data_IF_126848230455
#
_entry.id   IF_126848230455
#
_cell.length_a   1.000
_cell.length_b   1.000
_cell.length_c   1.000
_cell.angle_alpha   90.00
_cell.angle_beta   90.00
_cell.angle_gamma   90.00
#
_symmetry.space_group_name_H-M   'P 1'
#
loop_
_entity.id
_entity.type
_entity.pdbx_description
1 polymer ?
#
# COMPACT_ATOMS: atom_id res chain seq x y z
N UNK A 1 23.33 -3.44 -27.42
CA UNK A 1 23.03 -3.73 -25.84
C UNK A 1 23.61 -2.39 -25.50
N UNK A 2 22.61 -1.53 -25.12
CA UNK A 2 22.75 -0.16 -24.38
C UNK A 2 22.82 -0.48 -23.11
N UNK A 3 23.06 0.90 -22.33
CA UNK A 3 23.29 0.67 -20.83
C UNK A 3 22.06 1.68 -20.81
N UNK A 4 21.64 1.50 -19.46
CA UNK A 4 20.54 2.24 -18.97
C UNK A 4 20.50 2.23 -17.47
N UNK A 5 20.09 3.24 -16.92
CA UNK A 5 19.89 3.18 -15.62
C UNK A 5 18.12 3.47 -14.87
N UNK A 6 17.81 2.70 -13.95
CA UNK A 6 16.86 2.44 -13.58
C UNK A 6 16.88 3.01 -12.15
N UNK A 7 15.68 3.99 -11.60
CA UNK A 7 15.35 4.37 -10.67
C UNK A 7 13.99 4.01 -10.58
N UNK A 8 13.77 3.41 -8.88
CA UNK A 8 12.80 2.74 -8.65
C UNK A 8 12.47 3.51 -7.02
N UNK A 9 10.92 4.30 -6.69
CA UNK A 9 10.63 5.01 -6.03
C UNK A 9 9.54 3.78 -5.47
N UNK A 10 9.40 3.88 -3.78
CA UNK A 10 8.14 3.07 -3.48
C UNK A 10 7.33 4.21 -2.46
N UNK A 11 6.15 4.18 -2.45
CA UNK A 11 5.84 5.02 -2.75
C UNK A 11 3.88 4.82 -1.62
N UNK A 12 3.81 5.01 -0.41
CA UNK A 12 2.16 4.33 0.06
C UNK A 12 1.32 5.36 -0.89
N UNK A 13 0.06 4.29 -1.26
CA UNK A 13 -0.79 5.23 -2.27
C UNK A 13 -1.89 6.17 -1.42
N UNK A 14 -1.43 5.87 -0.05
CA UNK A 14 -1.90 7.29 0.62
C UNK A 14 -1.34 8.57 1.06
N UNK A 15 0.00 8.18 0.21
CA UNK A 15 1.09 9.26 0.03
C UNK A 15 1.72 9.56 1.97
N UNK A 16 1.69 9.25 2.45
CA UNK A 16 1.78 9.09 4.06
C UNK A 16 2.54 7.81 4.68
N UNK A 17 3.96 7.90 4.62
CA UNK A 17 4.91 7.17 5.34
C UNK A 17 4.88 5.52 5.36
N UNK A 18 5.66 5.02 4.52
CA UNK A 18 6.46 3.93 4.42
C UNK A 18 6.73 3.16 5.79
N UNK A 19 5.71 3.27 7.48
CA UNK A 19 6.19 3.03 8.57
C UNK A 19 7.07 1.40 8.85
N UNK A 20 7.37 1.63 9.79
CA UNK A 20 8.16 0.71 10.82
C UNK A 20 7.22 0.01 11.02
N UNK A 21 6.23 0.19 11.61
CA UNK A 21 4.59 -0.67 11.95
C UNK A 21 4.46 -1.32 10.83
N UNK A 22 4.51 -1.02 9.81
CA UNK A 22 3.90 -1.82 8.56
C UNK A 22 4.50 -2.83 7.76
N UNK A 23 6.37 -2.24 7.50
CA UNK A 23 6.89 -2.64 6.73
C UNK A 23 8.09 -2.80 7.26
N UNK A 24 9.12 -4.24 7.16
CA UNK A 24 10.42 -4.09 7.89
C UNK A 24 11.39 -3.81 6.44
N UNK A 25 10.89 -2.17 6.55
CA UNK A 25 12.09 -1.51 5.46
C UNK A 25 13.10 -1.73 4.82
N UNK A 26 14.36 -2.07 5.98
CA UNK A 26 15.03 -2.33 5.96
C UNK A 26 15.51 -3.90 4.64
N UNK A 27 14.45 -4.53 5.30
CA UNK A 27 14.50 -5.74 4.46
C UNK A 27 13.45 -6.01 2.66
N UNK A 28 12.90 -5.07 2.59
CA UNK A 28 12.98 -4.71 1.40
C UNK A 28 13.78 -4.35 0.08
N UNK A 29 13.27 -5.62 -0.90
CA UNK A 29 13.81 -6.15 -2.31
C UNK A 29 13.37 -5.55 -3.13
N UNK A 30 14.11 -4.86 -4.36
CA UNK A 30 13.53 -4.49 -5.38
C UNK A 30 14.33 -4.64 -6.69
N UNK A 31 13.46 -5.69 -7.98
CA UNK A 31 13.97 -6.10 -8.77
C UNK A 31 13.17 -5.91 -10.39
N UNK A 32 14.53 -5.58 -11.21
CA UNK A 32 13.53 -5.34 -12.26
C UNK A 32 13.78 -6.70 -13.45
N UNK A 33 12.52 -7.16 -14.26
CA UNK A 33 12.60 -8.70 -14.80
C UNK A 33 13.02 -8.18 -16.42
N UNK A 34 13.61 -8.34 -16.78
CA UNK A 34 13.73 -7.99 -18.04
C UNK A 34 13.81 -9.23 -18.83
N UNK A 35 13.33 -9.54 -19.94
CA UNK A 35 13.13 -11.16 -20.78
C UNK A 35 13.73 -12.46 -19.68
N UNK A 36 13.25 -12.79 -18.32
CA UNK A 36 13.15 -13.33 -17.62
C UNK A 36 14.36 -13.20 -16.66
N UNK A 37 15.53 -12.22 -17.40
CA UNK A 37 16.68 -12.12 -16.36
C UNK A 37 16.44 -11.23 -15.09
N UNK A 38 16.59 -11.45 -14.21
CA UNK A 38 16.91 -10.25 -12.73
C UNK A 38 17.95 -9.80 -12.17
N UNK A 39 17.28 -8.38 -12.33
CA UNK A 39 18.04 -7.75 -11.58
C UNK A 39 18.02 -6.96 -10.78
N UNK A 40 18.41 -7.16 -8.61
CA UNK A 40 18.36 -6.58 -8.13
C UNK A 40 19.02 -5.16 -8.13
N UNK A 41 17.82 -4.38 -7.70
CA UNK A 41 18.13 -2.70 -7.70
C UNK A 41 18.76 -3.01 -5.91
N UNK A 42 19.96 -1.99 -6.01
CA UNK A 42 20.47 -1.74 -4.34
C UNK A 42 19.15 -0.46 -4.04
N UNK A 43 18.91 -1.00 -2.70
CA UNK A 43 18.06 -0.03 -2.03
C UNK A 43 18.62 0.37 -0.94
N UNK A 44 18.44 1.73 -1.23
CA UNK A 44 19.06 3.34 -0.46
C UNK A 44 17.81 3.65 0.46
N UNK A 45 17.47 3.36 1.85
CA UNK A 45 16.79 3.56 2.97
C UNK A 45 18.12 4.42 3.53
N UNK A 46 19.07 4.93 3.75
CA UNK A 46 19.79 5.67 4.37
C UNK A 46 19.57 7.25 4.21
N UNK A 47 18.63 7.84 4.95
CA UNK A 47 19.35 9.27 5.59
C UNK A 47 18.24 9.92 5.89
N UNK A 48 18.00 9.98 7.06
CA UNK A 48 17.39 11.15 8.35
C UNK A 48 15.93 11.04 7.93
N UNK A 49 14.96 9.93 7.48
CA UNK A 49 13.43 9.82 7.72
C UNK A 49 13.13 9.09 5.97
N UNK A 50 12.80 7.83 6.72
CA UNK A 50 12.23 6.90 5.58
C UNK A 50 10.46 7.71 5.06
N UNK A 51 10.67 9.05 4.84
CA UNK A 51 9.46 9.28 3.90
C UNK A 51 9.25 8.55 2.65
N UNK A 52 8.09 8.60 2.19
CA UNK A 52 7.68 7.64 1.41
C UNK A 52 6.97 9.04 -0.38
N UNK A 53 7.94 10.29 0.17
CA UNK A 53 7.90 11.28 -0.92
C UNK A 53 6.43 12.14 -0.48
N UNK A 54 5.78 13.02 -1.52
CA UNK A 54 4.66 13.74 -1.14
C UNK A 54 3.51 13.72 -2.01
N UNK A 55 2.11 14.02 -1.58
CA UNK A 55 1.23 14.61 -2.77
C UNK A 55 0.83 16.06 -2.87
N UNK A 56 0.64 16.11 -4.49
CA UNK A 56 0.64 17.14 -5.25
C UNK A 56 -0.52 17.43 -6.50
N UNK A 57 -0.98 18.11 -6.50
CA UNK A 57 -1.61 18.77 -7.56
C UNK A 57 -0.95 18.64 -8.62
N UNK A 58 0.24 18.90 -9.15
CA UNK A 58 1.17 19.09 -10.27
C UNK A 58 1.88 17.67 -10.01
N UNK A 59 1.98 17.09 -11.44
CA UNK A 59 3.11 15.79 -11.59
C UNK A 59 4.32 16.25 -11.88
N UNK A 60 5.16 15.39 -11.14
CA UNK A 60 6.92 15.94 -11.57
C UNK A 60 7.13 16.05 -13.09
N UNK A 61 7.93 16.98 -13.80
CA UNK A 61 8.15 17.05 -14.98
C UNK A 61 9.50 16.12 -15.46
N UNK A 62 9.77 15.37 -14.38
CA UNK A 62 11.06 14.43 -14.92
C UNK A 62 10.74 13.10 -15.13
N UNK A 63 9.23 12.82 -13.97
CA UNK A 63 8.95 11.26 -14.48
C UNK A 63 8.08 11.15 -15.47
N UNK A 64 8.16 9.94 -16.30
CA UNK A 64 7.37 9.57 -16.96
C UNK A 64 6.15 8.95 -16.39
N UNK A 65 5.90 8.63 -15.16
CA UNK A 65 4.80 8.55 -14.70
C UNK A 65 4.03 9.20 -14.18
N UNK A 66 2.93 9.26 -13.96
CA UNK A 66 1.82 10.15 -13.44
C UNK A 66 0.91 8.71 -12.32
N UNK A 67 1.36 8.55 -10.95
CA UNK A 67 0.16 7.86 -10.38
C UNK A 67 -1.00 8.86 -9.49
N UNK A 68 -2.08 8.82 -10.51
CA UNK A 68 -3.11 10.28 -9.76
C UNK A 68 -3.64 9.52 -8.48
N UNK A 69 -3.50 9.92 -7.62
CA UNK A 69 -4.86 9.86 -6.46
C UNK A 69 -5.83 10.43 -6.20
N UNK A 70 -6.92 10.23 -5.55
CA UNK A 70 -7.68 11.11 -4.85
C UNK A 70 -7.50 11.30 -3.65
N UNK A 71 -7.72 12.97 -3.35
CA UNK A 71 -7.65 13.10 -1.46
C UNK A 71 -8.91 13.47 -1.07
N UNK A 72 -8.81 13.41 0.02
CA UNK A 72 -9.60 14.87 0.46
C UNK A 72 -9.57 16.31 0.50
N UNK A 73 -10.26 17.13 -0.12
CA UNK A 73 -10.10 18.56 0.03
C UNK A 73 -9.51 18.83 1.37
N UNK A 74 -8.19 19.70 2.12
CA UNK A 74 -8.28 19.60 3.34
C UNK A 74 -8.75 21.32 3.13
N UNK A 75 -9.47 22.10 4.21
CA UNK A 75 -9.40 23.48 4.20
C UNK A 75 -8.42 24.22 4.70
N UNK A 76 -8.15 25.10 5.11
CA UNK A 76 -6.26 25.86 5.47
C UNK A 76 -6.02 26.04 6.82
N UNK A 77 -6.97 25.01 7.55
CA UNK A 77 -6.42 24.56 8.95
C UNK A 77 -6.36 23.10 8.85
N UNK A 78 -5.91 22.63 7.66
CA UNK A 78 -5.96 21.15 7.77
C UNK A 78 -6.97 19.86 7.90
N UNK A 79 -8.31 20.51 8.09
CA UNK A 79 -9.23 19.40 8.41
C UNK A 79 -10.10 19.37 6.71
N UNK A 80 -10.39 18.24 6.53
CA UNK A 80 -10.85 17.76 5.40
C UNK A 80 -12.19 18.57 5.40
N UNK A 81 -12.87 18.80 4.24
CA UNK A 81 -13.57 19.57 3.70
C UNK A 81 -14.89 18.13 2.61
N UNK A 82 -16.16 18.20 2.68
CA UNK A 82 -16.99 18.15 1.60
C UNK A 82 -16.38 17.80 0.43
N UNK A 83 -15.54 16.99 -0.21
CA UNK A 83 -15.48 17.07 -1.62
C UNK A 83 -13.80 16.16 -1.65
N UNK A 84 -13.92 15.54 -2.84
CA UNK A 84 -12.69 14.90 -3.08
C UNK A 84 -11.77 16.18 -4.47
N UNK A 85 -10.06 15.42 -4.37
CA UNK A 85 -9.50 16.24 -5.35
C UNK A 85 -8.82 15.25 -6.18
N UNK A 86 -8.04 15.60 -7.34
CA UNK A 86 -6.92 14.43 -7.79
C UNK A 86 -5.60 15.50 -7.28
N UNK A 87 -4.76 14.20 -7.14
CA UNK A 87 -3.67 14.66 -6.72
C UNK A 87 -2.69 13.48 -7.18
N UNK A 88 -1.61 13.87 -7.22
CA UNK A 88 -0.51 13.14 -7.85
C UNK A 88 0.98 12.78 -6.52
N UNK A 89 0.82 11.13 -6.78
CA UNK A 89 2.07 10.63 -5.69
C UNK A 89 3.35 11.40 -6.23
N UNK A 90 4.10 12.12 -5.44
CA UNK A 90 5.14 12.80 -6.06
C UNK A 90 6.26 12.45 -5.14
N UNK A 91 7.72 12.08 -6.11
CA UNK A 91 8.89 11.99 -5.59
C UNK A 91 9.64 13.40 -5.44
N UNK A 92 10.34 13.10 -3.50
CA UNK A 92 11.63 14.16 -3.32
C UNK A 92 12.36 13.47 -3.06
N UNK A 93 13.78 14.09 -2.60
CA UNK A 93 15.42 13.55 -2.30
C UNK A 93 15.49 12.69 -1.06
N UNK A 94 14.16 12.74 0.05
CA UNK A 94 13.85 11.94 0.82
C UNK A 94 13.20 10.40 0.54
N UNK A 95 12.50 10.21 -0.45
CA UNK A 95 12.12 9.41 -0.74
C UNK A 95 12.95 8.01 -1.32
N UNK A 96 12.26 7.07 -0.97
CA UNK A 96 12.92 5.90 -0.40
C UNK A 96 13.03 5.22 -2.14
N UNK A 97 14.29 4.82 -2.75
CA UNK A 97 14.46 4.29 -4.05
C UNK A 97 15.36 3.20 -3.89
N UNK A 98 15.08 2.08 -4.79
CA UNK A 98 16.21 1.46 -5.34
C UNK A 98 16.83 1.68 -6.78
N UNK A 99 18.08 1.66 -6.92
CA UNK A 99 18.71 1.64 -8.40
C UNK A 99 19.30 0.58 -9.02
N UNK A 100 19.11 0.51 -10.20
CA UNK A 100 20.40 -0.45 -11.16
C UNK A 100 20.87 0.10 -12.39
N UNK A 101 22.08 -0.06 -12.39
CA UNK A 101 22.38 -0.38 -13.93
C UNK A 101 22.80 -1.54 -14.73
N UNK A 102 21.98 -1.46 -15.94
CA UNK A 102 22.22 -2.31 -16.53
C UNK A 102 21.84 -2.61 -18.02
N UNK A 103 22.93 -3.39 -18.88
CA UNK A 103 22.61 -3.57 -20.40
C UNK A 103 21.41 -3.80 -20.94
N UNK A 104 20.42 -3.28 -21.96
CA UNK A 104 18.93 -3.68 -22.64
C UNK A 104 19.73 -4.03 -24.04
N UNK A 105 18.71 -5.07 -24.31
CA UNK A 105 18.69 -4.92 -25.94
C UNK A 105 18.58 -3.86 -26.48
N UNK A 106 19.58 -3.74 -27.80
CA UNK A 106 18.84 -2.80 -28.73
C UNK A 106 17.55 -3.48 -29.92
N UNK A 107 15.98 -2.67 -29.22
CA UNK A 107 15.22 -3.21 -30.02
C UNK A 107 14.45 -1.73 -29.58
N UNK A 108 13.16 -1.62 -30.42
CA UNK A 108 12.57 -0.71 -30.76
C UNK A 108 11.50 -0.15 -29.19
N UNK A 109 11.37 -1.18 -28.63
CA UNK A 109 10.78 -1.33 -27.01
C UNK A 109 10.97 -2.72 -26.58
N UNK A 110 11.19 -2.67 -25.20
CA UNK A 110 11.33 -3.81 -24.01
C UNK A 110 10.18 -3.78 -23.58
N UNK A 111 9.46 -5.07 -23.11
CA UNK A 111 8.74 -5.06 -22.05
C UNK A 111 9.77 -5.82 -20.69
N UNK A 112 9.27 -4.97 -19.79
CA UNK A 112 10.06 -5.51 -18.25
C UNK A 112 9.11 -5.46 -17.31
N UNK A 113 9.23 -6.23 -16.04
CA UNK A 113 8.67 -6.07 -15.15
C UNK A 113 9.20 -5.23 -13.72
N UNK A 114 8.90 -4.90 -12.60
CA UNK A 114 9.18 -4.23 -11.63
C UNK A 114 8.80 -5.18 -10.84
N UNK A 115 9.60 -5.72 -9.82
CA UNK A 115 8.92 -6.73 -8.55
C UNK A 115 9.29 -6.16 -7.45
N UNK A 116 8.47 -5.52 -6.69
CA UNK A 116 8.56 -5.02 -5.07
C UNK A 116 8.70 -6.23 -4.02
N UNK A 117 9.40 -7.07 -3.48
CA UNK A 117 9.11 -7.53 -2.19
C UNK A 117 9.38 -6.32 -0.89
N UNK A 118 8.24 -6.70 -0.21
CA UNK A 118 7.68 -5.54 0.93
C UNK A 118 7.36 -6.27 2.00
N UNK A 119 8.47 -7.27 3.02
CA UNK A 119 8.07 -7.43 4.33
C UNK A 119 7.31 -6.96 5.17
N UNK A 120 6.20 -7.71 6.00
CA UNK A 120 5.59 -6.89 6.71
C UNK A 120 6.52 -7.53 8.72
N UNK A 121 6.13 -6.77 9.04
CA UNK A 121 6.57 -7.59 11.00
C UNK A 121 5.83 -8.51 11.38
N UNK A 122 4.74 -9.27 10.60
CA UNK A 122 4.13 -10.17 10.94
C UNK A 122 4.72 -11.11 10.55
N UNK A 123 5.78 -11.21 9.26
CA UNK A 123 6.48 -12.22 8.25
C UNK A 123 5.62 -12.68 7.15
N UNK A 124 4.51 -12.03 7.04
CA UNK A 124 4.09 -12.31 5.45
C UNK A 124 4.76 -10.94 4.42
N UNK A 125 4.71 -11.64 3.40
CA UNK A 125 5.72 -10.37 2.16
C UNK A 125 4.95 -9.63 1.13
N UNK A 126 4.63 -8.94 1.23
CA UNK A 126 3.42 -7.84 -0.06
C UNK A 126 4.53 -8.48 -1.08
N UNK A 127 3.86 -8.75 -2.19
CA UNK A 127 4.62 -8.29 -3.64
C UNK A 127 3.86 -7.85 -3.73
N UNK A 128 4.65 -6.57 -4.69
CA UNK A 128 3.62 -5.57 -5.77
C UNK A 128 4.52 -5.75 -7.27
N UNK A 129 4.07 -5.60 -8.25
CA UNK A 129 4.16 -6.49 -9.48
C UNK A 129 4.03 -5.13 -10.82
N UNK A 130 4.81 -4.13 -11.13
CA UNK A 130 4.35 -3.48 -12.39
C UNK A 130 4.82 -4.22 -13.79
N UNK A 131 4.05 -3.72 -14.65
CA UNK A 131 4.68 -3.80 -16.28
C UNK A 131 5.03 -2.51 -16.38
N UNK A 132 6.11 -2.37 -17.17
CA UNK A 132 6.90 -1.88 -17.56
C UNK A 132 7.48 -1.44 -19.29
N UNK A 133 7.37 -0.12 -20.20
CA UNK A 133 7.98 -0.48 -21.38
C UNK A 133 9.25 0.09 -21.19
N UNK A 134 10.61 0.03 -21.40
CA UNK A 134 11.88 0.45 -21.82
C UNK A 134 11.94 0.79 -23.55
N UNK A 135 12.29 2.07 -23.19
CA UNK A 135 12.67 2.32 -25.25
C UNK A 135 14.44 2.76 -25.14
N UNK A 136 15.46 1.95 -25.91
CA UNK A 136 16.31 2.21 -25.69
C UNK A 136 16.79 3.70 -25.63
N UNK A 137 16.40 4.49 -26.27
CA UNK A 137 16.57 5.81 -26.58
C UNK A 137 16.61 6.61 -25.73
N UNK A 138 16.30 6.11 -24.66
CA UNK A 138 16.10 6.42 -22.92
C UNK A 138 17.22 6.03 -22.58
N UNK A 139 18.36 6.66 -21.40
CA UNK A 139 19.31 6.36 -21.08
C UNK A 139 18.47 6.15 -19.57
N UNK A 140 17.73 7.33 -18.86
CA UNK A 140 17.55 7.03 -17.46
C UNK A 140 15.93 6.96 -17.43
N UNK A 141 15.72 6.31 -15.82
CA UNK A 141 13.87 5.91 -16.15
C UNK A 141 14.07 6.25 -14.64
N UNK A 142 12.67 6.58 -14.19
CA UNK A 142 12.70 6.97 -13.21
C UNK A 142 10.81 6.16 -13.12
N UNK A 143 10.67 5.83 -12.10
CA UNK A 143 9.39 4.38 -11.70
C UNK A 143 9.05 4.87 -10.62
N UNK A 144 7.22 5.12 -9.69
CA UNK A 144 7.02 5.13 -9.12
C UNK A 144 6.35 3.79 -9.00
N UNK A 145 6.30 3.07 -8.07
CA UNK A 145 5.51 1.78 -7.17
C UNK A 145 4.66 2.32 -6.35
N UNK A 146 3.30 1.81 -6.45
CA UNK A 146 2.84 2.18 -5.71
C UNK A 146 2.13 1.08 -4.09
N UNK A 147 2.32 1.18 -2.94
CA UNK A 147 2.54 0.24 -1.99
C UNK A 147 1.32 0.54 -1.16
N UNK A 148 0.50 -0.47 -0.71
CA UNK A 148 -0.64 -0.66 0.13
C UNK A 148 -0.30 -0.03 1.36
N UNK A 149 -0.98 1.13 1.67
CA UNK A 149 -1.11 2.25 2.57
C UNK A 149 -1.85 1.95 4.03
N UNK A 150 -2.65 0.50 4.10
CA UNK A 150 -3.36 0.39 5.39
C UNK A 150 -2.57 -0.66 5.97
N UNK A 151 -2.72 -0.52 7.69
CA UNK A 151 -1.91 -1.92 7.78
C UNK A 151 -3.56 -2.28 8.42
N UNK A 152 -2.98 -4.07 8.66
CA UNK A 152 -4.17 -4.28 9.08
C UNK A 152 -3.57 -5.63 9.84
N UNK A 153 -4.07 -5.48 11.15
CA UNK A 153 -3.70 -6.65 11.75
C UNK A 153 -4.76 -7.73 12.54
N UNK A 154 -4.74 -8.81 12.77
CA UNK A 154 -5.68 -9.83 13.52
C UNK A 154 -5.94 -8.49 14.89
N UNK A 155 -7.39 -8.39 15.44
CA UNK A 155 -7.96 -8.56 16.82
C UNK A 155 -7.74 -9.17 17.82
N UNK A 156 -6.83 -8.88 18.47
CA UNK A 156 -6.52 -9.74 19.95
C UNK A 156 -7.83 -9.66 20.56
N UNK A 157 -8.65 -9.13 20.77
CA UNK A 157 -9.95 -9.02 21.84
C UNK A 157 -10.44 -10.70 21.97
N UNK A 158 -10.78 -11.49 22.58
CA UNK A 158 -12.02 -12.56 22.29
C UNK A 158 -13.07 -11.88 21.91
N UNK A 159 -12.95 -11.82 20.41
CA UNK A 159 -14.80 -11.83 19.64
C UNK A 159 -15.69 -13.07 20.30
N UNK A 160 -17.23 -12.62 20.40
CA UNK A 160 -17.86 -14.00 20.34
C UNK A 160 -17.92 -14.65 19.36
N UNK A 161 -18.83 -16.42 19.75
CA UNK A 161 -18.70 -17.08 18.56
C UNK A 161 -19.32 -16.56 17.89
N UNK A 162 -18.71 -17.02 16.24
CA UNK A 162 -19.38 -16.20 15.15
C UNK A 162 -19.31 -14.86 14.82
N UNK A 163 -18.08 -14.27 15.42
CA UNK A 163 -17.61 -12.68 14.86
C UNK A 163 -16.53 -13.03 14.56
N UNK A 164 -16.17 -12.20 13.63
CA UNK A 164 -14.97 -11.82 12.63
C UNK A 164 -14.44 -10.61 13.35
N UNK A 165 -13.35 -10.29 13.46
CA UNK A 165 -12.52 -8.80 13.59
C UNK A 165 -11.25 -8.28 13.13
N UNK A 166 -11.64 -7.02 12.57
CA UNK A 166 -9.85 -7.17 12.34
C UNK A 166 -9.78 -5.63 12.73
N UNK A 167 -8.10 -5.19 12.90
CA UNK A 167 -7.70 -3.77 13.40
C UNK A 167 -7.47 -3.30 11.86
N UNK A 168 -7.58 -1.66 11.58
CA UNK A 168 -7.61 -1.33 10.66
C UNK A 168 -6.83 0.21 10.26
N UNK A 169 -5.71 0.19 10.31
CA UNK A 169 -4.48 0.99 11.58
C UNK A 169 -4.14 1.94 9.96
N UNK A 170 -3.81 3.40 10.05
CA UNK A 170 -2.63 4.24 8.95
C UNK A 170 -1.19 3.28 9.52
N UNK A 171 -0.54 3.17 8.41
CA UNK A 171 0.69 3.01 8.26
C UNK A 171 1.50 3.35 9.34
N UNK A 172 1.53 4.34 9.92
CA UNK A 172 2.34 4.92 11.06
C UNK A 172 1.95 4.77 12.52
N UNK A 173 0.79 3.23 12.25
CA UNK A 173 -0.25 2.54 13.56
C UNK A 173 -0.81 3.86 13.88
N UNK A 174 -1.18 4.88 13.31
CA UNK A 174 -2.21 5.83 13.82
C UNK A 174 -3.64 4.80 13.76
N UNK A 175 -4.43 5.52 14.71
CA UNK A 175 -5.38 4.80 14.97
C UNK A 175 -6.52 5.71 14.26
N UNK A 176 -7.53 4.69 13.79
CA UNK A 176 -9.06 4.91 13.19
C UNK A 176 -10.12 5.25 14.64
N UNK A 177 -10.15 6.38 14.79
CA UNK A 177 -11.49 6.87 15.81
C UNK A 177 -12.60 7.37 16.03
N UNK A 178 -13.55 7.86 16.80
CA UNK A 178 -14.34 8.50 16.57
C UNK A 178 -14.45 9.50 18.34
N UNK A 179 -14.70 10.22 18.35
CA UNK A 179 -14.84 11.32 19.20
C UNK A 179 -13.50 11.59 19.70
N UNK A 180 -13.02 11.66 21.32
CA UNK A 180 -11.64 12.09 21.65
C UNK A 180 -10.91 10.91 21.92
N UNK A 181 -9.66 10.38 21.21
CA UNK A 181 -9.36 11.61 20.25
C UNK A 181 -9.95 11.41 19.26
N UNK A 182 -10.25 12.30 18.24
CA UNK A 182 -10.72 12.16 17.06
C UNK A 182 -9.08 12.10 16.06
N UNK A 183 -9.55 10.73 15.20
CA UNK A 183 -8.75 10.83 14.09
C UNK A 183 -8.66 11.43 13.10
N UNK A 184 -7.54 11.96 12.33
CA UNK A 184 -7.64 12.81 10.93
C UNK A 184 -8.74 12.04 9.79
N UNK A 185 -9.06 10.70 9.76
CA UNK A 185 -9.90 9.54 9.14
C UNK A 185 -10.71 9.56 9.76
N UNK A 186 -12.21 9.59 9.15
CA UNK A 186 -13.32 8.91 9.73
C UNK A 186 -13.84 7.66 9.26
N UNK A 187 -14.23 6.73 10.25
CA UNK A 187 -14.42 5.19 9.84
C UNK A 187 -15.35 5.15 9.13
N UNK A 188 -15.98 5.85 8.29
CA UNK A 188 -16.45 5.98 6.70
C UNK A 188 -16.22 6.10 5.73
N UNK A 189 -14.40 6.52 5.58
CA UNK A 189 -14.00 6.78 5.12
C UNK A 189 -13.45 5.23 4.15
N UNK A 190 -13.74 4.44 5.10
CA UNK A 190 -12.92 3.12 4.80
C UNK A 190 -14.18 1.77 4.75
N UNK A 191 -14.52 1.03 3.27
CA UNK A 191 -14.71 -0.14 3.14
C UNK A 191 -13.94 -1.21 3.57
N UNK A 192 -14.15 -1.99 4.61
CA UNK A 192 -13.62 -3.56 5.33
C UNK A 192 -13.90 -4.66 5.31
N UNK A 193 -13.71 -5.45 4.06
CA UNK A 193 -14.25 -6.45 4.00
C UNK A 193 -13.64 -7.38 4.24
N UNK A 194 -14.25 -8.79 4.88
CA UNK A 194 -13.84 -10.15 4.97
C UNK A 194 -14.29 -11.47 3.99
N UNK A 195 -13.43 -12.03 3.14
CA UNK A 195 -13.64 -12.77 2.53
C UNK A 195 -13.35 -14.30 2.98
N UNK A 196 -14.18 -15.00 3.34
CA UNK A 196 -14.23 -16.05 4.24
C UNK A 196 -14.18 -17.29 3.55
N UNK A 197 -13.45 -17.96 3.50
CA UNK A 197 -13.46 -19.52 2.98
C UNK A 197 -13.67 -20.71 3.86
N UNK A 198 -14.89 -21.14 3.49
CA UNK A 198 -15.52 -22.31 4.22
C UNK A 198 -14.81 -23.85 4.46
N UNK A 199 -14.72 -25.04 5.10
CA UNK A 199 -14.57 -26.13 5.26
C UNK A 199 -14.66 -27.46 3.37
N UNK A 200 -15.97 -26.47 3.36
CA UNK A 200 -16.35 -27.33 1.91
C UNK A 200 -15.99 -26.47 0.92
N UNK A 201 -15.44 -25.13 1.12
CA UNK A 201 -14.78 -24.55 -0.50
C UNK A 201 -15.48 -23.39 -0.24
N UNK A 202 -16.78 -23.12 -0.31
CA UNK A 202 -17.63 -22.10 -0.34
C UNK A 202 -17.20 -20.81 -0.11
N UNK A 203 -17.39 -19.66 -0.74
CA UNK A 203 -16.64 -18.39 -0.15
C UNK A 203 -17.33 -17.51 -0.44
N UNK A 204 -17.87 -16.72 0.81
CA UNK A 204 -18.59 -15.62 1.15
C UNK A 204 -17.59 -14.04 1.75
N UNK A 205 -18.32 -12.79 1.17
CA UNK A 205 -17.85 -11.56 1.29
C UNK A 205 -18.78 -10.90 2.47
N UNK A 206 -18.20 -10.54 3.71
CA UNK A 206 -18.96 -9.79 4.63
C UNK A 206 -18.33 -8.78 5.14
N UNK A 207 -19.44 -7.67 4.61
CA UNK A 207 -18.67 -6.42 4.80
C UNK A 207 -18.68 -6.15 6.23
N UNK A 208 -17.81 -5.30 6.90
CA UNK A 208 -17.51 -5.12 8.42
C UNK A 208 -17.90 -3.06 8.61
N UNK A 209 -18.44 -3.84 9.91
CA UNK A 209 -18.68 -2.31 10.78
C UNK A 209 -17.92 -1.87 11.94
N UNK A 210 -17.27 -0.62 11.61
CA UNK A 210 -16.69 -0.16 12.53
C UNK A 210 -16.95 -0.24 14.24
N UNK A 211 -16.34 -1.10 15.62
CA UNK A 211 -16.77 -0.91 16.44
C UNK A 211 -16.41 0.03 16.91
N UNK A 212 -17.56 1.00 17.19
CA UNK A 212 -17.18 2.51 17.89
C UNK A 212 -17.02 2.49 19.46
N UNK A 213 -17.56 0.90 19.22
CA UNK A 213 -17.34 0.81 21.43
C UNK A 213 -16.20 0.77 22.08
N UNK A 214 -15.02 -0.06 21.13
CA UNK A 214 -13.99 -0.14 21.65
C UNK A 214 -12.81 0.82 21.21
N UNK A 215 -13.58 1.94 19.93
CA UNK A 215 -12.75 3.52 19.63
C UNK A 215 -11.29 3.20 19.34
N UNK A 216 -11.07 1.78 18.97
CA UNK A 216 -9.25 1.46 18.65
C UNK A 216 -9.40 0.74 17.30
N UNK A 217 -9.63 1.50 16.47
CA UNK A 217 -9.67 0.62 15.02
C UNK A 217 -10.29 -0.54 14.01
N UNK A 218 -11.16 -0.88 15.17
CA UNK A 218 -11.70 -2.49 15.33
C UNK A 218 -12.72 -2.38 14.15
N UNK A 219 -12.40 -3.40 13.47
CA UNK A 219 -14.01 -3.39 12.53
C UNK A 219 -14.83 -4.97 12.80
N UNK A 220 -15.54 -4.96 12.51
CA UNK A 220 -16.24 -6.68 12.43
C UNK A 220 -17.08 -6.91 12.05
N UNK A 221 -17.75 -8.19 11.57
CA UNK A 221 -18.85 -8.62 10.59
C UNK A 221 -18.87 -10.34 11.79
N UNK A 222 -20.71 -10.57 11.80
CA UNK A 222 -21.12 -11.49 12.15
C UNK A 222 -21.69 -12.74 11.25
N UNK A 223 -20.94 -13.88 11.47
CA UNK A 223 -20.79 -15.03 10.30
C UNK A 223 -21.70 -15.98 10.56
N UNK A 224 -22.19 -16.94 10.30
CA UNK A 224 -23.13 -17.86 10.23
C UNK A 224 -22.73 -19.28 11.56
N UNK A 225 -21.45 -19.45 11.28
CA UNK A 225 -20.38 -20.84 11.67
C UNK A 225 -18.96 -20.30 11.55
N UNK A 226 -18.40 -20.05 12.72
CA UNK A 226 -16.69 -19.84 12.97
C UNK A 226 -15.86 -21.19 12.98
N UNK A 227 -16.76 -22.54 13.02
CA UNK A 227 -16.43 -23.70 13.29
C UNK A 227 -15.67 -24.29 11.62
N UNK A 228 -16.25 -23.47 11.06
CA UNK A 228 -16.47 -23.95 9.02
C UNK A 228 -15.24 -23.45 8.75
N UNK A 229 -14.50 -22.23 9.18
CA UNK A 229 -13.81 -21.45 8.75
C UNK A 229 -12.45 -22.26 8.17
N UNK A 230 -11.57 -22.13 7.19
CA UNK A 230 -10.79 -22.49 6.72
C UNK A 230 -9.59 -21.01 7.06
N UNK A 231 -10.06 -20.05 6.25
CA UNK A 231 -8.87 -18.66 6.14
C UNK A 231 -10.02 -17.53 5.97
N UNK A 232 -9.60 -16.38 6.30
CA UNK A 232 -10.22 -15.18 5.82
C UNK A 232 -8.88 -14.20 5.72
N UNK A 233 -9.57 -13.84 4.52
CA UNK A 233 -8.82 -12.21 4.09
C UNK A 233 -9.45 -11.31 4.14
N UNK A 234 -9.42 -10.78 5.04
CA UNK A 234 -9.49 -9.23 5.09
C UNK A 234 -8.94 -8.49 4.17
N UNK A 235 -9.78 -7.24 3.37
CA UNK A 235 -9.29 -6.15 3.25
C UNK A 235 -10.18 -4.83 3.23
N UNK A 236 -9.01 -4.14 3.07
CA UNK A 236 -9.49 -2.53 3.62
C UNK A 236 -9.41 -1.34 2.55
N UNK A 237 -10.18 -0.58 1.92
CA UNK A 237 -10.11 0.13 1.20
C UNK A 237 -10.52 1.85 1.50
N UNK A 238 -9.54 2.65 1.88
CA UNK A 238 -9.71 4.32 1.89
C UNK A 238 -10.54 4.62 0.49
N UNK A 239 -11.87 5.59 1.19
CA UNK A 239 -12.66 5.88 -0.38
C UNK A 239 -11.45 7.47 -0.56
N UNK A 240 -11.83 8.01 0.33
CA UNK A 240 -10.85 9.41 0.18
C UNK A 240 -9.57 9.08 -0.49
N UNK A 241 -8.58 8.73 -0.47
CA UNK A 241 -6.93 8.08 -0.86
C UNK A 241 -6.80 7.02 -1.75
N UNK A 242 -7.69 5.89 -2.20
CA UNK A 242 -7.61 5.02 -2.67
C UNK A 242 -6.86 4.11 -2.18
N UNK A 243 -6.36 4.38 -0.84
CA UNK A 243 -5.52 3.58 0.23
C UNK A 243 -5.81 2.54 -0.03
N UNK A 244 -5.34 1.31 0.52
CA UNK A 244 -5.35 0.06 0.46
C UNK A 244 -4.73 -0.70 1.53
N UNK A 245 -5.35 -1.99 2.20
CA UNK A 245 -5.09 -2.96 3.25
C UNK A 245 -5.07 -4.35 2.92
N UNK A 246 -4.87 -5.55 3.36
CA UNK A 246 -5.11 -6.97 3.48
C UNK A 246 -4.37 -7.38 4.45
N UNK A 247 -5.00 -7.91 5.15
CA UNK A 247 -4.47 -9.21 5.95
C UNK A 247 -5.19 -11.00 5.36
N UNK A 248 -4.22 -11.93 5.86
CA UNK A 248 -5.01 -13.17 5.72
C UNK A 248 -4.65 -13.78 6.83
N UNK A 249 -6.00 -14.53 7.57
CA UNK A 249 -5.18 -15.43 8.48
C UNK A 249 -5.98 -16.37 8.32
N UNK A 250 -5.12 -17.39 8.61
CA UNK A 250 -5.78 -19.10 8.72
C UNK A 250 -6.12 -19.54 10.30
#
# INVERSE_FOLDING_TARGET
MNPVNITVFLQAAGGKFLGPNAYSNNNISIYLIVEGQSYPLVYDATASGIDDGNISQQFSNASPYASPILTLQTSGSGNPTSGYQTNYLTIDDNTVRGTVSVSIPDAPYINATLKAYVPKPTGLTLLVEQLIVLVPQQTDYTFLLPVAGLLLEPNPATQPEGTLSVLVKMMCGCKITVGNPNSFWSPDDFDVVANVTFADNSAAAYPMNFDGSSNDSSFYASIPTASRVLFVCYTAQQHSTGNFGFLQVS
#
